data_IF_784452363825
#
_entry.id   IF_784452363825
#
_cell.length_a   1.000
_cell.length_b   1.000
_cell.length_c   1.000
_cell.angle_alpha   90.00
_cell.angle_beta   90.00
_cell.angle_gamma   90.00
#
_symmetry.space_group_name_H-M   'P 1'
#
loop_
_entity.id
_entity.type
_entity.pdbx_description
1 polymer ?
#
# COMPACT_ATOMS: atom_id res chain seq x y z
N UNK A 1 17.94 23.50 -21.39
CA UNK A 1 16.55 23.39 -20.45
C UNK A 1 16.36 21.97 -20.79
N UNK A 2 16.26 21.13 -19.46
CA UNK A 2 15.79 19.49 -19.76
C UNK A 2 14.45 19.96 -20.69
N UNK A 3 13.77 18.85 -21.89
CA UNK A 3 12.70 18.58 -22.40
C UNK A 3 11.59 17.61 -21.95
N UNK A 4 12.66 16.73 -20.98
CA UNK A 4 12.21 15.55 -20.55
C UNK A 4 11.06 15.43 -18.93
N UNK A 5 11.04 16.66 -18.57
CA UNK A 5 10.31 16.91 -17.18
C UNK A 5 9.34 17.69 -17.21
N UNK A 6 8.10 17.85 -16.93
CA UNK A 6 7.42 18.73 -16.43
C UNK A 6 7.13 18.80 -14.89
N UNK A 7 7.28 20.41 -15.01
CA UNK A 7 6.72 20.83 -13.09
C UNK A 7 5.24 21.75 -13.04
N UNK A 8 4.58 21.36 -12.01
CA UNK A 8 3.55 22.21 -11.92
C UNK A 8 3.38 23.68 -11.49
N UNK A 9 4.94 24.23 -11.31
CA UNK A 9 5.28 25.04 -11.04
C UNK A 9 6.93 25.65 -10.65
N UNK A 10 7.84 26.46 -11.17
CA UNK A 10 8.80 27.47 -10.98
C UNK A 10 9.36 26.93 -9.49
N UNK A 11 8.60 26.50 -8.28
CA UNK A 11 8.96 26.41 -7.16
C UNK A 11 9.48 24.95 -7.40
N UNK A 12 8.26 24.05 -8.21
CA UNK A 12 8.79 22.28 -8.04
C UNK A 12 10.03 22.29 -9.07
N UNK A 13 9.87 23.13 -9.83
CA UNK A 13 11.49 22.72 -10.54
C UNK A 13 12.66 23.30 -10.25
N UNK A 14 12.63 24.68 -9.68
CA UNK A 14 13.79 25.11 -8.35
C UNK A 14 14.28 24.05 -7.24
N UNK A 15 13.57 23.65 -7.12
CA UNK A 15 13.69 22.18 -6.16
C UNK A 15 14.10 21.10 -6.10
N UNK A 16 13.69 20.67 -7.27
CA UNK A 16 14.05 19.43 -8.31
C UNK A 16 15.52 19.41 -8.71
N UNK A 17 16.17 20.71 -9.47
CA UNK A 17 17.16 20.71 -9.74
C UNK A 17 17.86 21.26 -9.04
N UNK A 18 17.68 22.17 -7.79
CA UNK A 18 18.51 21.97 -6.19
C UNK A 18 18.54 20.55 -5.64
N UNK A 19 17.65 19.52 -5.78
CA UNK A 19 17.66 17.94 -5.65
C UNK A 19 18.41 17.02 -6.55
N UNK A 20 17.37 16.10 -6.71
CA UNK A 20 17.61 14.71 -7.64
C UNK A 20 17.71 15.07 -9.40
N UNK A 21 17.20 16.13 -9.72
CA UNK A 21 16.98 16.40 -11.09
C UNK A 21 18.52 16.99 -11.62
N UNK A 22 19.29 17.64 -10.69
CA UNK A 22 20.36 18.22 -11.42
C UNK A 22 21.69 16.82 -12.06
N UNK A 23 21.22 15.84 -11.00
CA UNK A 23 22.49 14.53 -11.38
C UNK A 23 21.09 13.51 -12.25
N UNK A 24 20.08 13.75 -12.37
CA UNK A 24 19.18 12.68 -13.21
C UNK A 24 19.23 13.12 -14.66
N UNK A 25 19.05 14.54 -14.80
CA UNK A 25 18.98 15.26 -16.04
C UNK A 25 19.74 14.36 -17.35
N UNK A 26 20.69 14.74 -17.28
CA UNK A 26 21.45 13.89 -17.94
C UNK A 26 21.27 12.52 -18.84
N UNK A 27 21.28 11.64 -17.40
CA UNK A 27 20.80 10.27 -17.75
C UNK A 27 19.24 9.97 -18.01
N UNK A 28 18.26 10.72 -17.98
CA UNK A 28 16.97 10.22 -17.53
C UNK A 28 16.84 9.80 -19.07
N UNK A 29 16.97 10.34 -19.93
CA UNK A 29 16.15 9.88 -21.34
C UNK A 29 17.14 8.59 -21.62
N UNK A 30 18.25 8.32 -21.60
CA UNK A 30 19.05 6.59 -21.74
C UNK A 30 18.11 6.07 -20.76
N UNK A 31 17.89 5.87 -19.38
CA UNK A 31 16.92 5.40 -18.66
C UNK A 31 15.61 5.14 -19.52
N UNK A 32 14.99 5.66 -20.15
CA UNK A 32 13.42 5.31 -20.61
C UNK A 32 13.64 4.85 -21.90
N UNK A 33 14.30 5.02 -22.61
CA UNK A 33 14.93 5.02 -23.94
C UNK A 33 15.08 3.07 -23.91
N UNK A 34 15.84 3.00 -23.10
CA UNK A 34 16.35 1.33 -22.70
C UNK A 34 15.30 0.45 -21.67
N UNK A 35 14.05 1.18 -21.34
CA UNK A 35 12.92 0.71 -20.71
C UNK A 35 12.94 0.35 -19.25
N UNK A 36 13.99 1.22 -19.00
CA UNK A 36 14.27 0.74 -17.15
C UNK A 36 13.14 0.68 -16.20
N UNK A 37 13.39 -0.03 -15.46
CA UNK A 37 12.19 0.06 -14.37
C UNK A 37 11.55 0.82 -13.40
N UNK A 38 10.65 1.28 -13.45
CA UNK A 38 10.33 2.28 -12.33
C UNK A 38 11.25 2.37 -10.81
N UNK A 39 11.96 0.74 -10.78
CA UNK A 39 12.54 0.20 -9.52
C UNK A 39 14.12 0.49 -9.97
N UNK A 40 14.55 0.62 -11.09
CA UNK A 40 15.77 1.73 -11.19
C UNK A 40 15.79 2.84 -11.30
N UNK A 41 14.26 3.90 -11.61
CA UNK A 41 14.79 4.94 -11.48
C UNK A 41 14.70 5.17 -10.20
N UNK A 42 14.05 4.62 -9.51
CA UNK A 42 13.79 4.96 -7.98
C UNK A 42 15.41 4.37 -7.11
N UNK A 43 15.83 3.33 -7.38
CA UNK A 43 17.13 3.03 -6.82
C UNK A 43 17.90 4.13 -6.84
N UNK A 44 18.36 4.62 -8.52
CA UNK A 44 18.92 5.93 -8.57
C UNK A 44 18.61 7.21 -7.54
N UNK A 45 17.31 7.67 -7.41
CA UNK A 45 16.43 8.34 -6.98
C UNK A 45 17.21 8.48 -5.37
N UNK A 46 17.35 7.23 -4.96
CA UNK A 46 17.25 7.21 -3.17
C UNK A 46 18.87 7.75 -3.21
N UNK A 47 19.70 7.38 -4.35
CA UNK A 47 21.11 7.81 -3.92
C UNK A 47 21.37 9.22 -4.56
N UNK A 48 21.00 9.56 -5.68
CA UNK A 48 20.38 11.35 -6.46
C UNK A 48 19.87 12.40 -5.66
N UNK A 49 19.10 12.12 -4.90
CA UNK A 49 17.95 12.86 -3.74
C UNK A 49 19.28 13.52 -2.84
N UNK A 50 20.59 12.79 -2.52
CA UNK A 50 21.34 13.32 -1.79
C UNK A 50 22.72 13.44 -2.59
N UNK A 51 23.82 14.10 -1.84
CA UNK A 51 24.74 14.45 -1.96
C UNK A 51 25.62 13.16 -1.71
N UNK A 52 26.70 13.33 -2.55
CA UNK A 52 27.98 11.99 -2.17
C UNK A 52 28.25 12.02 -0.68
N UNK A 53 28.59 13.34 0.10
CA UNK A 53 28.93 13.07 1.24
C UNK A 53 27.58 12.31 1.99
N UNK A 54 26.68 12.47 1.79
CA UNK A 54 25.80 11.96 3.12
C UNK A 54 26.31 10.82 3.11
N UNK A 55 26.36 9.77 2.20
CA UNK A 55 26.63 8.35 2.21
C UNK A 55 27.79 8.08 2.25
N UNK A 56 28.93 9.43 1.83
CA UNK A 56 30.19 9.07 2.37
C UNK A 56 30.35 8.68 3.95
N UNK A 57 29.75 9.34 4.86
CA UNK A 57 29.52 10.20 6.19
C UNK A 57 29.30 8.11 6.70
N UNK A 58 28.37 7.82 5.97
CA UNK A 58 27.22 6.71 6.61
C UNK A 58 28.23 5.13 5.99
N UNK A 59 29.63 5.72 5.32
CA UNK A 59 29.73 4.55 5.13
C UNK A 59 31.16 3.33 6.02
N UNK A 60 31.57 4.19 7.07
CA UNK A 60 31.73 3.15 7.81
C UNK A 60 30.83 2.41 9.04
N UNK A 61 29.41 3.19 9.07
CA UNK A 61 28.45 2.37 9.55
C UNK A 61 27.65 1.24 8.86
N UNK A 62 27.95 1.30 7.36
CA UNK A 62 27.18 0.61 6.17
C UNK A 62 27.66 -0.82 5.93
N UNK A 63 29.00 -0.22 5.03
CA UNK A 63 29.74 -1.44 4.38
C UNK A 63 29.75 -2.50 4.95
N UNK A 64 29.80 -2.74 6.22
CA UNK A 64 30.06 -4.35 6.64
C UNK A 64 28.83 -4.60 6.37
N UNK A 65 27.58 -4.62 6.30
CA UNK A 65 26.20 -4.74 6.11
C UNK A 65 25.96 -5.36 4.51
N UNK A 66 26.60 -4.29 3.96
CA UNK A 66 26.62 -4.87 2.39
C UNK A 66 27.67 -6.11 2.02
N UNK A 67 28.32 -6.59 2.99
CA UNK A 67 29.30 -7.93 2.55
C UNK A 67 28.17 -9.43 2.71
N UNK A 68 28.06 -10.31 1.72
CA UNK A 68 27.33 -11.76 1.98
C UNK A 68 27.77 -12.47 3.16
N UNK A 69 26.41 -12.56 3.67
CA UNK A 69 26.08 -13.36 4.60
C UNK A 69 26.84 -12.59 6.25
N UNK A 70 26.49 -11.18 6.39
CA UNK A 70 26.62 -10.67 7.47
C UNK A 70 26.13 -10.87 8.55
N UNK A 71 26.45 -11.34 9.48
CA UNK A 71 26.00 -12.15 10.81
C UNK A 71 25.78 -10.68 11.58
N UNK A 72 25.83 -9.57 11.12
CA UNK A 72 25.59 -8.29 12.58
C UNK A 72 24.02 -8.07 12.61
N UNK A 73 23.49 -8.10 13.57
CA UNK A 73 22.05 -7.51 13.78
C UNK A 73 21.92 -6.16 13.05
N UNK A 74 20.78 -5.98 12.34
CA UNK A 74 19.83 -4.94 12.35
C UNK A 74 19.86 -3.79 13.06
N UNK A 75 20.38 -2.52 12.73
CA UNK A 75 20.57 -1.64 14.04
C UNK A 75 18.86 -1.21 14.23
N UNK A 76 18.56 -1.55 15.75
CA UNK A 76 17.10 -0.89 15.99
C UNK A 76 17.35 0.51 16.52
N UNK A 77 16.81 1.20 15.93
CA UNK A 77 17.11 2.84 17.05
C UNK A 77 15.95 2.88 18.00
N UNK A 78 15.94 3.54 19.61
CA UNK A 78 15.11 3.76 20.05
C UNK A 78 13.28 4.35 19.76
N UNK A 79 14.43 5.57 18.96
CA UNK A 79 13.63 6.77 18.14
C UNK A 79 13.13 6.33 16.75
N UNK A 80 11.78 5.91 16.21
CA UNK A 80 11.82 6.26 14.61
C UNK A 80 11.66 7.28 13.98
N UNK A 81 12.49 7.80 13.41
CA UNK A 81 12.28 8.65 12.56
C UNK A 81 12.20 8.41 10.92
N UNK A 82 10.70 8.92 10.16
CA UNK A 82 10.71 8.92 8.93
C UNK A 82 11.68 9.24 7.95
N UNK A 83 12.29 9.93 8.27
CA UNK A 83 13.75 10.76 7.02
C UNK A 83 14.99 10.25 7.90
N UNK A 84 14.89 9.12 8.37
CA UNK A 84 16.07 8.36 8.31
C UNK A 84 16.58 7.29 7.60
N UNK A 85 17.50 7.61 7.07
CA UNK A 85 18.01 6.65 5.64
C UNK A 85 18.47 5.18 6.21
N UNK A 86 18.61 5.00 7.31
CA UNK A 86 18.84 3.64 7.95
C UNK A 86 17.81 3.33 7.73
N UNK A 87 16.36 3.62 8.37
CA UNK A 87 15.03 2.80 7.93
C UNK A 87 14.42 2.46 6.42
N UNK A 88 15.28 3.14 5.50
CA UNK A 88 15.35 2.56 4.27
C UNK A 88 16.56 1.64 4.08
N UNK A 89 17.88 2.04 4.17
CA UNK A 89 18.68 0.56 4.12
C UNK A 89 18.62 -1.15 4.50
N UNK A 90 17.74 -0.96 5.83
CA UNK A 90 17.47 -2.20 6.48
C UNK A 90 15.72 -2.89 6.31
N UNK A 91 14.96 -2.33 5.30
CA UNK A 91 13.74 -3.04 4.39
C UNK A 91 14.45 -4.23 4.39
N UNK A 92 12.67 -5.24 4.14
CA UNK A 92 13.01 -6.24 3.71
C UNK A 92 13.58 -6.47 2.50
N UNK A 93 14.55 -7.70 2.19
CA UNK A 93 14.88 -7.66 0.80
C UNK A 93 15.21 -9.04 0.48
N UNK A 94 14.31 -10.18 1.29
CA UNK A 94 14.26 -11.46 0.79
C UNK A 94 15.85 -11.96 0.89
N UNK A 95 17.25 -11.72 0.71
CA UNK A 95 18.44 -11.99 0.52
C UNK A 95 18.14 -13.44 0.02
N UNK A 96 18.21 -14.61 1.38
CA UNK A 96 18.19 -15.72 1.70
C UNK A 96 17.32 -15.96 0.80
N UNK A 97 16.50 -15.72 -0.03
CA UNK A 97 15.39 -16.08 -1.17
C UNK A 97 16.01 -16.02 -2.64
N UNK A 98 17.03 -15.62 -2.96
CA UNK A 98 17.10 -14.86 -3.92
C UNK A 98 17.77 -15.53 -5.08
N UNK A 99 17.28 -16.04 -5.99
CA UNK A 99 17.71 -17.17 -7.04
C UNK A 99 19.47 -16.55 -7.41
N UNK A 100 20.44 -17.23 -7.96
CA UNK A 100 21.62 -16.52 -8.29
C UNK A 100 21.43 -15.80 -9.49
N UNK A 101 19.98 -16.28 -10.45
CA UNK A 101 20.07 -15.32 -11.48
C UNK A 101 19.35 -14.39 -11.50
N UNK A 102 18.71 -14.08 -10.34
CA UNK A 102 18.23 -12.26 -9.69
C UNK A 102 19.07 -11.88 -9.37
N UNK A 103 19.97 -12.99 -8.73
CA UNK A 103 21.27 -11.82 -8.39
C UNK A 103 22.41 -11.34 -9.22
N UNK A 104 22.67 -11.94 -9.95
CA UNK A 104 23.26 -11.35 -11.04
C UNK A 104 22.53 -10.47 -12.27
N UNK A 105 21.56 -10.45 -11.78
CA UNK A 105 20.51 -9.57 -13.17
C UNK A 105 20.68 -8.22 -12.16
N UNK A 106 20.21 -8.25 -11.16
CA UNK A 106 20.61 -6.62 -10.05
C UNK A 106 21.86 -6.95 -9.92
N UNK A 107 22.92 -7.06 -9.63
CA UNK A 107 24.25 -6.66 -9.84
C UNK A 107 24.69 -6.08 -11.67
N UNK A 108 24.30 -6.72 -12.71
CA UNK A 108 23.94 -6.12 -14.07
C UNK A 108 23.82 -4.74 -14.01
N UNK A 109 22.26 -4.63 -12.89
CA UNK A 109 21.42 -3.23 -12.99
C UNK A 109 22.70 -2.33 -11.99
N UNK A 110 22.70 -2.76 -11.36
CA UNK A 110 23.45 -1.84 -10.02
C UNK A 110 24.87 -1.23 -11.13
N UNK A 111 25.76 -2.02 -11.71
CA UNK A 111 26.71 -1.59 -12.48
C UNK A 111 26.40 -0.63 -13.74
N UNK A 112 25.19 -0.43 -14.00
CA UNK A 112 24.60 -0.04 -15.18
C UNK A 112 24.25 1.30 -14.61
N UNK A 113 23.55 1.32 -13.08
CA UNK A 113 23.16 2.67 -12.71
C UNK A 113 24.36 3.57 -12.40
N UNK A 114 25.05 2.62 -11.90
CA UNK A 114 26.82 3.18 -11.44
C UNK A 114 27.10 3.98 -12.11
N UNK A 115 27.45 3.12 -13.64
CA UNK A 115 27.70 4.16 -14.59
C UNK A 115 27.17 5.36 -14.91
N UNK A 116 25.82 5.49 -14.88
CA UNK A 116 25.04 6.45 -15.22
C UNK A 116 25.30 7.58 -14.26
N UNK A 117 25.66 7.26 -12.82
CA UNK A 117 25.93 8.15 -11.61
C UNK A 117 26.97 8.72 -12.43
N UNK A 118 28.09 8.11 -12.68
CA UNK A 118 29.59 8.81 -13.39
C UNK A 118 29.27 9.49 -13.90
N UNK A 119 28.76 9.23 -15.51
CA UNK A 119 28.15 10.05 -16.27
C UNK A 119 27.51 11.72 -16.14
N UNK A 120 26.62 11.04 -14.96
CA UNK A 120 25.70 12.43 -14.48
C UNK A 120 26.60 12.92 -13.41
N UNK A 121 28.00 12.78 -13.34
CA UNK A 121 28.86 13.94 -12.50
C UNK A 121 28.49 13.28 -10.86
N UNK A 122 28.17 12.79 -10.36
CA UNK A 122 27.92 12.66 -9.27
C UNK A 122 28.54 12.63 -7.80
N UNK A 123 29.57 11.74 -8.19
CA UNK A 123 31.05 11.80 -7.39
C UNK A 123 31.58 13.34 -7.77
N UNK A 124 32.18 13.82 -6.24
CA UNK A 124 32.93 15.00 -6.11
C UNK A 124 34.86 14.96 -6.87
N UNK A 125 34.95 13.42 -7.42
CA UNK A 125 36.11 13.40 -7.82
C UNK A 125 35.91 12.83 -8.95
N UNK A 126 37.16 13.05 -9.93
CA UNK A 126 37.31 12.08 -11.44
C UNK A 126 37.44 10.51 -10.92
N UNK A 127 36.44 9.98 -12.37
CA UNK A 127 35.99 8.88 -12.37
C UNK A 127 36.37 8.30 -13.63
N UNK A 128 36.57 7.04 -13.55
CA UNK A 128 37.44 6.12 -14.37
C UNK A 128 36.25 5.21 -14.84
N UNK A 129 35.74 4.48 -16.36
CA UNK A 129 35.31 2.91 -16.13
C UNK A 129 35.99 2.21 -16.00
N UNK A 130 37.11 2.12 -16.70
CA UNK A 130 38.40 0.82 -15.85
C UNK A 130 38.40 0.23 -14.73
N UNK A 131 38.20 1.76 -13.76
CA UNK A 131 38.67 1.19 -12.51
C UNK A 131 37.75 1.46 -11.57
N UNK A 132 37.31 0.61 -11.03
CA UNK A 132 36.15 0.75 -9.52
C UNK A 132 36.87 1.05 -8.68
N UNK A 133 36.62 1.74 -8.40
CA UNK A 133 37.24 2.51 -6.54
C UNK A 133 36.50 1.98 -5.46
N UNK A 134 37.08 1.83 -4.34
CA UNK A 134 36.36 1.62 -2.90
C UNK A 134 35.01 1.93 -2.85
N UNK A 135 35.28 3.90 -3.51
CA UNK A 135 34.42 4.50 -2.84
C UNK A 135 32.89 4.42 -4.14
N UNK A 136 33.25 4.40 -5.26
CA UNK A 136 32.30 3.58 -6.25
C UNK A 136 31.43 2.58 -5.73
N UNK A 137 32.54 1.28 -5.54
CA UNK A 137 32.19 0.22 -5.46
C UNK A 137 30.85 0.25 -3.78
N UNK A 138 31.25 0.93 -2.98
CA UNK A 138 30.75 0.94 -2.00
C UNK A 138 28.92 1.96 -2.16
N UNK A 139 29.45 2.78 -2.69
CA UNK A 139 27.73 3.61 -3.75
C UNK A 139 26.77 2.35 -5.18
N UNK A 140 27.60 1.54 -5.54
CA UNK A 140 27.33 0.23 -6.31
C UNK A 140 26.75 -0.60 -5.48
N UNK A 141 27.22 -0.81 -4.29
CA UNK A 141 26.97 -1.72 -3.09
C UNK A 141 25.64 -1.33 -2.92
N UNK A 142 25.34 0.07 -2.08
CA UNK A 142 23.96 0.85 -2.42
C UNK A 142 23.10 0.48 -3.12
N UNK A 143 23.14 0.85 -4.17
CA UNK A 143 22.45 0.53 -5.51
C UNK A 143 21.97 -0.71 -5.62
N UNK A 144 22.90 -1.73 -5.40
CA UNK A 144 22.15 -2.98 -5.60
C UNK A 144 21.37 -3.35 -4.37
N UNK A 145 21.45 -3.14 -3.17
CA UNK A 145 20.73 -3.18 -2.28
C UNK A 145 19.21 -2.17 -1.88
N UNK A 146 19.11 -1.02 -2.79
CA UNK A 146 18.32 -0.58 -3.40
C UNK A 146 17.54 -1.18 -4.28
N UNK A 147 17.49 -1.92 -5.11
CA UNK A 147 17.13 -2.73 -5.98
C UNK A 147 16.33 -3.95 -5.85
N UNK A 148 17.25 -4.85 -4.84
CA UNK A 148 16.84 -5.75 -4.26
C UNK A 148 15.44 -5.60 -3.10
N UNK A 149 16.07 -4.32 -2.24
CA UNK A 149 14.38 -3.91 -1.47
C UNK A 149 13.42 -3.23 -2.04
N UNK A 150 13.89 -2.98 -3.18
CA UNK A 150 12.19 -1.80 -3.91
C UNK A 150 11.49 -3.01 -4.52
N UNK A 151 11.58 -3.98 -5.09
CA UNK A 151 10.88 -5.08 -5.48
C UNK A 151 9.82 -5.41 -4.34
N UNK A 152 10.08 -5.27 -2.82
CA UNK A 152 9.36 -5.44 -1.87
C UNK A 152 8.44 -4.32 -1.52
N UNK A 153 9.07 -3.11 -1.03
CA UNK A 153 8.73 -1.97 -0.20
C UNK A 153 8.30 -0.97 -1.33
N UNK A 154 8.35 -0.99 -2.40
CA UNK A 154 7.85 0.46 -3.44
C UNK A 154 6.16 0.39 -3.41
N UNK A 155 5.99 1.34 -3.04
CA UNK A 155 4.59 1.79 -3.18
C UNK A 155 4.08 2.54 -4.46
N UNK A 156 3.14 2.17 -5.26
CA UNK A 156 1.89 3.31 -6.56
C UNK A 156 1.81 4.11 -5.77
N UNK A 157 2.38 5.50 -7.12
CA UNK A 157 1.67 6.68 -6.67
C UNK A 157 0.61 6.65 -7.82
N UNK A 158 -0.54 7.12 -7.29
CA UNK A 158 -2.07 7.22 -8.57
C UNK A 158 -2.87 8.09 -7.97
N UNK A 159 -3.34 8.33 -9.21
CA UNK A 159 -4.20 9.52 -9.89
C UNK A 159 -5.65 8.87 -9.91
N UNK A 160 -6.69 9.82 -9.43
CA UNK A 160 -8.04 9.55 -10.11
C UNK A 160 -8.11 10.61 -11.27
N UNK A 161 -8.23 9.68 -12.34
CA UNK A 161 -9.12 10.40 -13.59
C UNK A 161 -10.64 10.16 -14.33
N UNK A 162 -11.13 10.78 -14.96
CA UNK A 162 -12.72 10.80 -15.17
C UNK A 162 -12.49 10.09 -16.32
N UNK A 163 -13.36 8.68 -15.77
CA UNK A 163 -13.94 7.94 -16.80
C UNK A 163 -15.03 8.34 -18.03
N UNK A 164 -14.94 8.16 -19.11
CA UNK A 164 -16.43 8.34 -19.57
C UNK A 164 -17.24 7.34 -19.77
N UNK A 165 -16.65 6.13 -19.79
CA UNK A 165 -17.88 4.77 -19.38
C UNK A 165 -18.00 4.79 -17.76
N UNK A 166 -19.35 4.16 -17.21
CA UNK A 166 -19.16 3.77 -16.10
C UNK A 166 -18.88 2.32 -15.82
N UNK A 167 -17.62 2.44 -15.05
CA UNK A 167 -17.46 1.33 -14.17
C UNK A 167 -17.98 0.58 -13.09
N UNK A 168 -17.90 -0.66 -13.32
CA UNK A 168 -18.22 -1.60 -11.95
C UNK A 168 -17.37 -1.45 -11.07
N UNK A 169 -16.83 -1.28 -9.71
CA UNK A 169 -16.04 -2.17 -8.63
C UNK A 169 -16.90 -2.47 -7.61
N UNK A 170 -17.08 -3.52 -7.56
CA UNK A 170 -17.54 -4.42 -6.46
C UNK A 170 -19.02 -4.26 -6.49
N UNK A 171 -19.53 -4.17 -7.80
CA UNK A 171 -21.30 -4.12 -7.80
C UNK A 171 -21.62 -2.50 -7.50
N UNK A 172 -20.43 -1.25 -7.29
CA UNK A 172 -20.70 -0.21 -7.30
C UNK A 172 -20.23 0.31 -8.54
N UNK A 173 -21.12 0.72 -9.61
CA UNK A 173 -20.92 2.35 -10.57
C UNK A 173 -19.89 3.40 -10.08
N UNK A 174 -19.12 3.11 -11.33
CA UNK A 174 -18.18 4.59 -10.97
C UNK A 174 -17.63 5.24 -12.13
N UNK A 175 -17.82 6.88 -11.94
CA UNK A 175 -17.01 7.05 -13.38
C UNK A 175 -15.91 8.09 -13.21
N UNK A 176 -15.16 7.19 -12.69
CA UNK A 176 -13.87 7.63 -11.81
C UNK A 176 -13.13 6.17 -12.49
N UNK A 177 -11.53 6.37 -12.67
CA UNK A 177 -10.41 4.99 -12.80
C UNK A 177 -8.81 5.75 -11.61
N UNK A 178 -9.17 4.83 -11.04
CA UNK A 178 -7.51 5.15 -10.12
C UNK A 178 -6.10 4.52 -10.96
N UNK A 179 -5.22 5.60 -11.42
CA UNK A 179 -4.15 4.80 -12.25
C UNK A 179 -3.04 5.51 -12.18
N UNK A 180 -1.86 4.21 -12.15
CA UNK A 180 -0.51 4.68 -11.63
C UNK A 180 0.13 5.72 -12.60
N UNK A 181 0.25 6.36 -11.51
CA UNK A 181 1.45 7.51 -12.39
C UNK A 181 3.16 7.52 -12.05
N UNK A 182 3.60 6.73 -10.62
CA UNK A 182 4.47 6.27 -10.58
C UNK A 182 4.35 5.64 -9.71
N UNK A 183 5.85 5.28 -8.32
CA UNK A 183 5.98 4.88 -7.34
C UNK A 183 6.71 5.71 -6.35
N UNK A 184 6.85 5.62 -5.39
CA UNK A 184 7.85 6.01 -3.93
C UNK A 184 8.04 5.17 -3.26
N UNK A 185 8.88 5.25 -1.76
CA UNK A 185 9.31 3.92 -1.29
C UNK A 185 8.98 5.22 0.04
N UNK A 186 8.17 4.45 0.70
CA UNK A 186 7.99 5.08 2.39
C UNK A 186 8.06 4.56 3.24
N UNK A 187 8.89 4.72 4.00
CA UNK A 187 9.79 3.12 5.24
C UNK A 187 8.54 2.93 6.02
N UNK A 188 8.15 3.86 6.39
CA UNK A 188 7.48 3.60 8.06
C UNK A 188 5.71 2.42 6.68
N UNK A 189 5.23 3.20 5.85
CA UNK A 189 4.15 2.14 5.18
C UNK A 189 4.13 1.46 4.65
N UNK A 190 5.90 0.81 4.38
CA UNK A 190 6.43 -0.66 4.35
C UNK A 190 6.62 -1.40 5.33
N UNK A 191 6.69 -1.43 6.77
CA UNK A 191 6.78 -2.07 7.87
C UNK A 191 5.24 -2.50 7.70
N UNK A 192 4.33 -2.31 7.47
CA UNK A 192 2.94 -2.87 7.10
C UNK A 192 2.68 -4.15 6.55
N UNK A 193 2.32 -5.02 7.16
CA UNK A 193 2.17 -6.65 6.60
C UNK A 193 0.82 -6.60 5.61
N UNK A 194 0.89 -7.63 4.72
CA UNK A 194 -0.39 -7.98 4.30
C UNK A 194 -1.04 -8.45 4.96
N UNK A 195 -2.68 -8.37 4.57
CA UNK A 195 -3.92 -8.85 4.61
C UNK A 195 -4.87 -8.77 3.32
N UNK A 196 -5.57 -9.86 3.02
CA UNK A 196 -6.70 -10.06 1.88
C UNK A 196 -7.78 -8.93 2.37
N UNK A 197 -7.94 -8.88 3.55
CA UNK A 197 -8.67 -7.91 4.56
C UNK A 197 -7.86 -6.76 4.99
N UNK A 198 -7.57 -5.52 4.49
CA UNK A 198 -7.04 -4.26 4.83
C UNK A 198 -7.28 -3.67 6.41
N UNK A 199 -6.46 -2.95 6.36
CA UNK A 199 -7.18 -2.30 8.32
C UNK A 199 -6.78 -0.71 7.88
N UNK A 200 -6.35 -0.47 6.06
CA UNK A 200 -6.17 0.87 6.18
C UNK A 200 -6.54 0.83 4.46
N UNK A 201 -6.86 2.05 4.17
CA UNK A 201 -6.66 2.98 2.85
C UNK A 201 -5.81 3.93 2.70
N UNK A 202 -5.13 4.06 1.42
CA UNK A 202 -3.58 5.27 0.87
C UNK A 202 -4.11 6.02 -0.09
N UNK A 203 -3.60 6.87 -0.13
CA UNK A 203 -4.02 8.01 -1.26
C UNK A 203 -3.27 9.30 -1.18
N UNK A 204 -2.81 9.87 -1.95
CA UNK A 204 -1.80 11.12 -1.99
C UNK A 204 -2.42 12.50 -1.83
N UNK A 205 -1.82 13.41 -0.71
CA UNK A 205 -2.34 14.62 -0.76
C UNK A 205 -1.05 15.12 -1.34
N UNK A 206 -0.61 16.02 -2.25
CA UNK A 206 0.44 16.54 -3.08
C UNK A 206 1.66 15.60 -3.19
N UNK A 207 2.72 15.33 -2.39
CA UNK A 207 3.79 14.59 -2.20
C UNK A 207 3.91 14.15 -0.82
N UNK A 208 2.85 13.92 -0.35
CA UNK A 208 2.55 13.10 1.21
C UNK A 208 1.77 12.07 0.65
N UNK A 209 1.93 10.95 1.31
CA UNK A 209 1.28 9.41 1.66
C UNK A 209 0.63 9.82 2.66
N UNK A 210 -1.03 9.60 2.27
CA UNK A 210 -2.30 10.00 3.73
C UNK A 210 -2.35 8.50 3.79
N UNK A 211 -2.16 7.78 5.14
CA UNK A 211 -2.97 6.39 5.51
C UNK A 211 -3.88 6.56 6.65
N UNK A 212 -4.93 5.97 6.26
CA UNK A 212 -6.42 5.74 7.22
C UNK A 212 -6.51 4.65 7.27
N UNK A 213 -7.35 4.10 8.64
CA UNK A 213 -7.92 3.16 8.76
C UNK A 213 -9.37 2.77 8.46
N UNK A 214 -9.92 2.03 7.85
CA UNK A 214 -10.75 1.71 7.08
C UNK A 214 -11.74 0.09 7.73
N UNK A 215 -11.88 -0.07 8.93
CA UNK A 215 -12.03 -0.43 9.53
C UNK A 215 -11.32 -0.22 10.94
N UNK A 216 -12.39 -1.01 12.79
CA UNK A 216 -12.32 -0.37 13.92
C UNK A 216 -10.86 -1.57 14.15
N UNK A 217 -10.03 -0.73 14.63
CA UNK A 217 -8.80 -0.82 15.09
C UNK A 217 -8.59 -0.92 16.24
N UNK A 218 -7.96 -1.73 17.24
CA UNK A 218 -8.04 -1.43 18.68
C UNK A 218 -6.39 -2.17 19.36
N UNK A 219 -6.45 -1.50 20.42
CA UNK A 219 -5.01 -1.13 20.87
C UNK A 219 -4.40 -2.94 20.88
N UNK A 220 -3.48 -2.80 20.73
CA UNK A 220 -2.50 -4.34 20.42
C UNK A 220 -2.65 -4.78 19.05
N UNK A 221 -4.08 -3.99 17.85
CA UNK A 221 -4.34 -4.72 16.70
C UNK A 221 -2.94 -4.71 15.84
N UNK A 222 -2.34 -5.28 14.81
CA UNK A 222 -1.30 -5.37 13.84
C UNK A 222 -2.38 -4.54 13.00
N UNK A 223 -1.94 -3.62 12.48
CA UNK A 223 -2.23 -2.91 10.74
C UNK A 223 -1.78 -3.51 10.05
N UNK A 224 -2.86 -3.51 8.61
CA UNK A 224 -2.33 -4.42 8.11
C UNK A 224 -2.50 -3.44 6.72
N UNK A 225 -1.67 -3.47 5.58
CA UNK A 225 -2.04 -2.94 4.54
C UNK A 225 -2.36 -4.09 3.21
N UNK A 226 -2.92 -3.56 1.99
CA UNK A 226 -3.11 -4.47 1.04
C UNK A 226 -1.87 -4.78 -0.28
N UNK A 227 -1.56 -5.67 -0.30
CA UNK A 227 -0.25 -5.87 -1.56
C UNK A 227 -0.90 -6.54 -3.09
N UNK A 228 -2.42 -5.93 -3.15
CA UNK A 228 -2.78 -6.52 -4.40
C UNK A 228 -3.90 -7.15 -4.38
N UNK A 229 -3.82 -8.46 -3.55
CA UNK A 229 -5.39 -8.88 -3.99
C UNK A 229 -6.02 -9.02 -2.60
N UNK A 230 -7.61 -8.76 -3.22
CA UNK A 230 -8.45 -8.26 -2.45
C UNK A 230 -9.70 -9.84 -2.00
N UNK A 231 -9.93 -10.29 -0.39
CA UNK A 231 -10.88 -11.41 -0.56
C UNK A 231 -11.98 -10.97 -1.24
N UNK A 232 -12.82 -9.78 -1.51
CA UNK A 232 -13.98 -9.66 -1.98
C UNK A 232 -13.69 -9.69 -3.28
N UNK A 233 -12.82 -9.86 -4.49
CA UNK A 233 -12.71 -9.70 -5.49
C UNK A 233 -11.70 -10.71 -6.46
N UNK A 234 -11.15 -11.54 -5.55
CA UNK A 234 -10.31 -13.03 -5.83
C UNK A 234 -10.73 -14.16 -5.07
N UNK A 235 -10.34 -15.32 -5.43
CA UNK A 235 -10.47 -16.70 -5.13
C UNK A 235 -9.07 -16.94 -4.23
N UNK A 236 -9.22 -17.59 -2.89
CA UNK A 236 -7.87 -17.79 -1.85
C UNK A 236 -6.82 -18.06 -2.62
N UNK A 237 -7.30 -18.93 -3.17
CA UNK A 237 -5.68 -19.94 -4.57
C UNK A 237 -4.81 -18.70 -5.07
N UNK A 238 -6.13 -18.06 -6.18
CA UNK A 238 -4.94 -16.65 -7.04
C UNK A 238 -4.82 -15.96 -5.80
N UNK A 239 -5.23 -15.59 -5.21
CA UNK A 239 -4.12 -14.56 -4.04
C UNK A 239 -2.55 -14.85 -3.00
N UNK A 240 -3.61 -16.25 -3.07
CA UNK A 240 -2.50 -16.97 -2.25
C UNK A 240 -0.42 -17.12 -3.14
N UNK A 241 -1.07 -17.30 -4.95
CA UNK A 241 -0.16 -17.96 -6.17
C UNK A 241 0.47 -15.92 -6.35
N UNK A 242 -0.36 -15.32 -6.23
CA UNK A 242 0.20 -13.64 -6.46
C UNK A 242 1.05 -13.56 -5.88
N UNK A 243 1.01 -13.70 -3.82
CA UNK A 243 1.37 -12.88 -2.73
C UNK A 243 2.85 -13.89 -3.03
N UNK A 244 2.49 -15.15 -3.03
CA UNK A 244 3.82 -16.08 -2.99
C UNK A 244 4.84 -15.75 -4.20
N UNK A 245 4.23 -15.40 -5.32
CA UNK A 245 5.11 -15.16 -6.54
C UNK A 245 5.70 -13.32 -6.46
N UNK A 246 5.22 -13.05 -6.02
CA UNK A 246 5.93 -11.24 -6.07
C UNK A 246 6.55 -10.84 -4.64
N UNK A 247 6.12 -11.45 -3.39
CA UNK A 247 6.42 -11.59 -1.96
C UNK A 247 6.81 -12.12 -1.60
N UNK A 248 6.87 -13.68 -2.00
CA UNK A 248 7.38 -14.50 -1.29
C UNK A 248 7.05 -15.45 -0.14
N UNK A 249 5.83 -15.05 0.45
CA UNK A 249 5.59 -15.62 1.01
C UNK A 249 3.91 -16.33 1.09
N UNK A 250 3.55 -17.00 1.91
CA UNK A 250 2.24 -17.73 2.03
C UNK A 250 1.19 -17.14 2.95
N UNK A 251 0.31 -16.33 2.39
CA UNK A 251 -0.79 -15.24 3.31
C UNK A 251 -1.75 -16.69 3.85
N UNK A 252 -1.69 -16.20 5.62
CA UNK A 252 -2.45 -16.91 6.54
C UNK A 252 -3.32 -15.78 6.81
N UNK A 253 -3.65 -14.57 6.63
CA UNK A 253 -4.40 -13.66 7.02
C UNK A 253 -5.74 -14.38 7.03
N UNK A 254 -7.53 -14.27 7.41
CA UNK A 254 -8.80 -14.91 7.98
C UNK A 254 -9.68 -14.80 7.00
N UNK A 255 -9.32 -14.14 6.41
CA UNK A 255 -9.91 -14.13 5.09
C UNK A 255 -9.18 -15.60 4.02
N UNK A 256 -8.48 -15.61 3.95
CA UNK A 256 -7.28 -16.91 3.80
C UNK A 256 -7.34 -18.28 4.38
N UNK A 257 -7.46 -18.35 5.61
CA UNK A 257 -7.10 -19.58 6.99
C UNK A 257 -8.90 -19.80 6.58
N UNK A 258 -10.28 -19.14 6.88
CA UNK A 258 -11.65 -19.12 6.81
C UNK A 258 -11.81 -19.36 5.77
N UNK A 259 -11.29 -19.30 4.78
CA UNK A 259 -11.63 -19.24 3.09
C UNK A 259 -13.27 -18.54 2.93
N UNK A 260 -12.65 -17.13 3.21
CA UNK A 260 -13.88 -16.55 2.74
C UNK A 260 -14.28 -15.92 1.17
N UNK A 261 -15.83 -15.75 1.26
CA UNK A 261 -16.33 -15.82 -0.44
C UNK A 261 -16.15 -14.55 -1.21
N UNK A 262 -15.83 -14.77 -2.10
CA UNK A 262 -15.77 -13.25 -2.88
C UNK A 262 -17.03 -12.26 -2.87
N UNK A 263 -17.24 -11.22 -3.04
CA UNK A 263 -18.27 -10.27 -2.80
C UNK A 263 -19.84 -10.81 -3.50
N UNK A 264 -19.46 -11.55 -4.87
CA UNK A 264 -20.50 -12.17 -5.68
C UNK A 264 -20.95 -13.21 -5.29
N UNK A 265 -20.12 -14.52 -4.32
CA UNK A 265 -20.81 -15.32 -3.41
C UNK A 265 -21.70 -14.80 -1.91
N UNK A 266 -21.80 -13.85 -1.98
CA UNK A 266 -22.30 -13.58 -0.57
C UNK A 266 -23.82 -13.06 -0.57
N UNK A 267 -24.74 -13.37 0.11
CA UNK A 267 -26.28 -12.72 0.51
C UNK A 267 -26.32 -12.04 1.39
N UNK A 268 -27.15 -10.95 1.01
CA UNK A 268 -27.51 -9.73 2.10
C UNK A 268 -28.19 -10.37 3.47
N UNK A 269 -28.90 -11.42 3.27
CA UNK A 269 -29.34 -12.50 4.56
C UNK A 269 -28.68 -13.46 4.95
N UNK A 270 -27.59 -13.39 4.64
CA UNK A 270 -26.94 -14.19 5.58
C UNK A 270 -26.19 -13.44 6.39
N UNK A 271 -26.04 -13.36 8.10
CA UNK A 271 -25.57 -12.92 9.24
C UNK A 271 -24.72 -13.49 9.52
N UNK A 272 -23.53 -13.11 9.90
CA UNK A 272 -22.23 -13.47 11.07
C UNK A 272 -22.82 -13.21 12.12
N UNK A 273 -23.10 -13.11 13.57
CA UNK A 273 -23.70 -12.97 14.59
C UNK A 273 -22.76 -13.19 15.61
N UNK A 274 -21.63 -12.37 16.13
CA UNK A 274 -20.97 -13.01 17.32
C UNK A 274 -21.38 -13.46 18.32
N UNK A 275 -20.67 -14.24 19.32
CA UNK A 275 -21.63 -15.04 20.55
C UNK A 275 -21.74 -13.64 21.71
N UNK A 276 -23.20 -13.44 22.07
CA UNK A 276 -23.27 -12.56 23.33
C UNK A 276 -22.28 -12.88 24.73
N UNK A 277 -21.60 -14.16 24.82
CA UNK A 277 -20.82 -14.15 25.87
C UNK A 277 -19.30 -13.30 25.67
N UNK A 278 -18.89 -12.73 26.55
CA UNK A 278 -17.63 -11.89 26.85
C UNK A 278 -16.47 -12.58 26.63
N UNK A 279 -15.94 -12.41 25.96
CA UNK A 279 -14.67 -13.09 25.02
C UNK A 279 -14.78 -14.66 24.34
N UNK A 280 -16.11 -14.67 24.18
CA UNK A 280 -16.18 -15.92 23.23
C UNK A 280 -16.33 -15.42 21.95
N UNK A 281 -14.80 -16.23 21.51
CA UNK A 281 -14.76 -16.00 19.73
C UNK A 281 -15.35 -16.83 18.98
N UNK A 282 -16.86 -17.65 19.20
CA UNK A 282 -17.82 -18.14 18.18
C UNK A 282 -18.68 -17.18 17.25
N UNK A 283 -18.75 -17.04 16.45
CA UNK A 283 -19.34 -16.33 15.41
C UNK A 283 -20.50 -17.46 14.52
N UNK A 284 -21.40 -17.52 14.63
CA UNK A 284 -22.26 -17.75 14.09
C UNK A 284 -22.64 -17.00 13.12
N UNK A 285 -23.21 -18.32 12.00
CA UNK A 285 -23.49 -17.97 10.41
C UNK A 285 -25.31 -18.16 10.40
N UNK A 286 -26.38 -17.37 10.24
CA UNK A 286 -27.20 -17.56 10.30
C UNK A 286 -28.34 -16.95 9.04
N UNK A 287 -29.17 -17.35 8.74
CA UNK A 287 -30.07 -16.70 7.86
C UNK A 287 -31.58 -15.64 8.65
N UNK A 288 -32.15 -15.55 8.04
CA UNK A 288 -33.12 -14.27 8.92
C UNK A 288 -34.21 -14.86 9.21
N UNK A 289 -34.06 -16.29 8.64
CA UNK A 289 -35.18 -16.91 8.75
C UNK A 289 -35.00 -18.28 9.73
N UNK A 290 -34.00 -18.31 10.55
CA UNK A 290 -33.41 -19.17 11.52
C UNK A 290 -33.55 -19.42 13.21
N UNK A 291 -33.74 -19.89 13.11
CA UNK A 291 -34.07 -19.76 15.15
C UNK A 291 -33.76 -18.79 15.61
N UNK A 292 -34.23 -17.95 16.54
CA UNK A 292 -34.03 -16.37 16.77
C UNK A 292 -33.19 -16.98 18.44
N UNK A 293 -33.11 -18.10 18.95
CA UNK A 293 -31.88 -18.42 19.95
C UNK A 293 -31.39 -19.77 19.70
N UNK A 294 -29.98 -19.43 19.25
CA UNK A 294 -28.92 -20.34 18.91
C UNK A 294 -27.44 -20.43 20.26
N UNK A 295 -27.67 -22.32 20.09
CA UNK A 295 -26.57 -22.39 21.25
C UNK A 295 -25.61 -22.49 20.95
N UNK A 296 -24.47 -21.39 21.25
CA UNK A 296 -22.58 -21.45 21.24
C UNK A 296 -22.19 -22.95 21.44
N UNK A 297 -21.30 -23.37 20.15
CA UNK A 297 -20.27 -24.88 19.98
C UNK A 297 -19.82 -24.55 20.64
N UNK A 298 -18.99 -23.21 21.55
CA UNK A 298 -17.79 -23.15 22.13
C UNK A 298 -18.10 -22.88 23.82
N UNK A 299 -18.98 -22.07 24.07
CA UNK A 299 -19.10 -21.62 25.46
C UNK A 299 -20.41 -22.33 25.92
N UNK A 300 -20.99 -22.67 25.09
CA UNK A 300 -22.64 -23.77 25.31
C UNK A 300 -23.87 -22.91 26.03
N UNK A 301 -23.14 -21.52 25.89
CA UNK A 301 -24.29 -20.34 26.28
C UNK A 301 -25.26 -20.47 25.15
N UNK A 302 -26.72 -20.00 25.43
CA UNK A 302 -27.62 -19.32 24.21
C UNK A 302 -27.29 -17.88 24.30
N UNK A 303 -27.35 -17.63 22.56
CA UNK A 303 -27.27 -16.13 22.03
C UNK A 303 -28.72 -16.31 21.22
N UNK A 304 -29.60 -14.72 21.34
CA UNK A 304 -30.64 -14.62 20.82
C UNK A 304 -30.27 -13.44 19.11
N UNK A 305 -30.58 -13.70 18.40
CA UNK A 305 -30.23 -12.63 17.21
C UNK A 305 -30.90 -11.70 17.26
N UNK A 306 -31.93 -11.65 18.12
CA UNK A 306 -33.04 -10.39 18.36
C UNK A 306 -32.03 -8.81 18.22
N UNK A 307 -31.06 -9.12 19.10
CA UNK A 307 -30.49 -7.70 19.21
C UNK A 307 -29.55 -7.17 18.39
N UNK A 308 -29.54 -8.03 17.31
CA UNK A 308 -28.05 -7.79 16.20
C UNK A 308 -29.45 -7.37 15.53
N UNK A 309 -30.22 -8.42 14.91
CA UNK A 309 -31.73 -7.62 13.93
C UNK A 309 -32.28 -6.19 14.45
N UNK A 310 -32.34 -6.60 15.02
CA UNK A 310 -32.58 -4.81 15.95
C UNK A 310 -31.91 -3.58 15.82
N UNK A 311 -30.57 -4.12 15.72
CA UNK A 311 -29.41 -3.19 16.14
C UNK A 311 -28.67 -2.72 14.58
N UNK A 312 -29.45 -3.72 13.44
CA UNK A 312 -29.24 -3.11 12.08
C UNK A 312 -29.80 -2.52 11.65
N UNK A 313 -31.44 -2.83 11.95
CA UNK A 313 -32.96 -1.46 11.61
C UNK A 313 -32.30 -0.12 11.25
N UNK A 314 -31.08 0.06 12.11
CA UNK A 314 -31.12 1.52 12.55
C UNK A 314 -30.09 1.87 10.92
N UNK A 315 -29.52 0.99 10.53
CA UNK A 315 -28.79 1.23 8.88
C UNK A 315 -30.29 1.61 8.27
N UNK A 316 -31.42 1.32 7.89
CA UNK A 316 -32.64 1.25 7.15
C UNK A 316 -32.31 3.12 7.52
N UNK A 317 -32.46 4.08 8.10
CA UNK A 317 -32.12 5.33 8.53
C UNK A 317 -30.76 6.19 7.59
N UNK A 318 -29.89 5.51 8.18
CA UNK A 318 -28.38 6.12 8.35
C UNK A 318 -27.76 5.86 6.94
N UNK A 319 -28.04 4.55 6.12
CA UNK A 319 -27.48 4.16 4.81
C UNK A 319 -28.16 5.59 3.71
N UNK A 320 -29.37 4.98 3.48
CA UNK A 320 -30.10 5.84 2.83
C UNK A 320 -29.81 7.55 2.81
N UNK A 321 -29.79 7.96 3.69
CA UNK A 321 -29.13 9.88 3.74
C UNK A 321 -27.80 9.62 3.43
N UNK A 322 -26.57 8.69 4.27
CA UNK A 322 -25.39 8.55 3.85
C UNK A 322 -25.25 8.74 2.11
N UNK A 323 -25.90 7.74 1.49
CA UNK A 323 -26.54 7.98 -0.23
C UNK A 323 -26.63 8.96 -0.56
N UNK A 324 -27.65 9.73 -0.03
CA UNK A 324 -28.03 11.22 -0.61
C UNK A 324 -27.23 12.06 -0.41
N UNK A 325 -26.05 12.19 0.55
CA UNK A 325 -25.68 12.76 0.71
C UNK A 325 -23.71 12.69 -0.30
N UNK A 326 -23.88 11.35 -0.19
CA UNK A 326 -22.53 10.78 -1.93
C UNK A 326 -23.02 11.21 -2.63
N UNK A 327 -24.20 11.20 -3.63
CA UNK A 327 -24.64 11.54 -4.54
C UNK A 327 -24.61 12.96 -4.81
N UNK A 328 -25.04 13.86 -4.20
CA UNK A 328 -24.80 15.31 -3.76
C UNK A 328 -23.02 15.90 -3.93
N UNK A 329 -22.68 15.19 -3.75
CA UNK A 329 -21.16 15.46 -3.67
C UNK A 329 -20.21 15.86 -1.85
N UNK A 330 -21.49 15.68 -1.07
CA UNK A 330 -20.90 16.40 0.25
C UNK A 330 -19.96 14.84 0.80
N UNK A 331 -18.96 14.52 -0.01
CA UNK A 331 -18.45 13.48 1.05
C UNK A 331 -17.98 13.67 2.38
N UNK A 332 -17.95 14.74 3.38
CA UNK A 332 -17.44 14.79 4.00
C UNK A 332 -19.01 14.07 5.11
N UNK A 333 -19.56 14.93 4.84
CA UNK A 333 -21.20 14.67 5.70
C UNK A 333 -21.17 12.78 5.41
N UNK A 334 -21.29 12.62 4.15
CA UNK A 334 -21.63 11.54 3.90
C UNK A 334 -20.11 10.06 4.29
N UNK A 335 -19.62 10.49 4.64
CA UNK A 335 -18.16 9.68 5.25
C UNK A 335 -18.47 9.13 6.73
N UNK A 336 -19.00 10.63 7.32
CA UNK A 336 -19.55 10.82 8.45
C UNK A 336 -20.05 9.49 8.87
N UNK A 337 -21.54 9.55 8.00
CA UNK A 337 -22.72 8.79 8.36
C UNK A 337 -22.25 7.13 8.13
N UNK A 338 -21.27 7.15 7.05
CA UNK A 338 -21.28 5.44 6.63
C UNK A 338 -19.87 5.10 7.32
N UNK A 339 -19.02 6.17 8.26
CA UNK A 339 -18.72 5.47 9.08
C UNK A 339 -19.50 4.85 10.35
N UNK A 340 -20.42 5.74 11.09
CA UNK A 340 -21.64 5.52 12.17
C UNK A 340 -22.22 4.30 11.41
N UNK A 341 -22.41 4.20 10.16
CA UNK A 341 -23.09 2.48 9.53
C UNK A 341 -22.88 1.06 9.80
N UNK A 342 -20.89 1.98 10.09
CA UNK A 342 -19.89 1.09 9.87
C UNK A 342 -19.47 0.17 11.16
N UNK A 343 -19.80 1.36 12.36
CA UNK A 343 -19.55 1.16 13.90
C UNK A 343 -20.95 0.23 14.14
N UNK A 344 -21.74 0.39 13.76
CA UNK A 344 -23.20 -0.71 14.15
C UNK A 344 -22.95 -1.83 13.51
N UNK A 345 -22.40 -2.06 12.11
CA UNK A 345 -21.93 -2.96 11.43
C UNK A 345 -21.29 -3.87 12.19
N UNK A 346 -20.22 -3.57 12.60
CA UNK A 346 -19.06 -4.22 13.89
C UNK A 346 -19.46 -4.62 14.96
N UNK A 347 -20.28 -3.35 15.45
CA UNK A 347 -21.24 -4.46 16.84
C UNK A 347 -22.16 -5.29 16.45
N UNK A 348 -22.75 -5.47 15.64
CA UNK A 348 -24.04 -6.48 15.06
C UNK A 348 -23.74 -7.50 15.23
N UNK A 349 -22.66 -7.42 13.92
CA UNK A 349 -21.94 -8.36 13.35
C UNK A 349 -20.63 -8.44 13.30
N UNK A 350 -19.98 -9.72 12.47
CA UNK A 350 -18.41 -9.64 11.59
C UNK A 350 -18.42 -9.71 10.77
N UNK A 351 -17.24 -9.41 9.70
CA UNK A 351 -16.99 -9.77 8.89
C UNK A 351 -16.83 -11.27 8.17
N UNK A 352 -16.86 -11.90 6.67
CA UNK A 352 -17.50 -10.83 5.56
C UNK A 352 -18.84 -11.02 5.79
N UNK A 353 -18.83 -9.55 5.40
CA UNK A 353 -20.55 -9.22 5.03
C UNK A 353 -20.48 -8.55 3.39
N UNK A 354 -21.78 -8.16 2.78
CA UNK A 354 -21.40 -7.69 1.60
C UNK A 354 -21.84 -6.19 1.99
N UNK A 355 -22.95 -5.90 3.05
CA UNK A 355 -23.25 -4.39 3.75
C UNK A 355 -22.07 -3.79 4.46
N UNK A 356 -20.67 -4.51 4.76
CA UNK A 356 -20.05 -4.32 5.31
C UNK A 356 -18.80 -3.69 4.38
N UNK A 357 -19.16 -4.73 3.80
CA UNK A 357 -17.95 -4.30 2.27
C UNK A 357 -18.12 -3.47 1.41
N UNK A 358 -19.81 -2.95 0.83
CA UNK A 358 -20.00 -1.85 0.35
C UNK A 358 -19.68 -0.26 0.84
N UNK A 359 -20.54 -0.26 2.62
CA UNK A 359 -19.95 0.89 3.62
C UNK A 359 -18.54 0.99 3.58
N UNK A 360 -17.69 0.40 3.79
CA UNK A 360 -16.22 0.36 3.53
C UNK A 360 -15.77 0.68 2.12
N UNK A 361 -16.25 0.71 1.13
CA UNK A 361 -15.70 0.80 -0.26
C UNK A 361 -16.30 2.44 -0.66
N UNK A 362 -17.59 2.57 0.45
CA UNK A 362 -17.73 4.05 -0.18
C UNK A 362 -17.12 5.00 0.75
N UNK A 363 -16.56 4.46 2.23
CA UNK A 363 -15.73 5.18 2.90
C UNK A 363 -14.55 5.60 2.15
N UNK A 364 -14.02 4.46 1.72
CA UNK A 364 -12.41 4.72 0.90
C UNK A 364 -12.69 5.71 -0.26
N UNK A 365 -14.06 5.56 -1.04
CA UNK A 365 -14.12 6.20 -2.02
C UNK A 365 -14.22 7.87 -1.52
N UNK A 366 -14.94 8.20 -0.32
CA UNK A 366 -14.64 9.74 0.23
C UNK A 366 -13.44 10.09 0.89
N UNK A 367 -12.75 9.16 1.38
CA UNK A 367 -11.14 9.61 1.40
C UNK A 367 -10.46 9.71 0.38
N UNK A 368 -10.28 8.70 -0.23
CA UNK A 368 -9.53 8.98 -1.99
C UNK A 368 -9.89 10.48 -2.13
N UNK A 369 -10.75 10.83 -2.63
CA UNK A 369 -11.36 11.77 -3.53
C UNK A 369 -10.97 13.45 -2.42
N UNK A 370 -10.16 13.05 -1.07
CA UNK A 370 -9.74 13.78 -0.51
C UNK A 370 -7.86 14.38 -1.52
N UNK A 371 -7.35 13.46 -1.98
CA UNK A 371 -6.42 13.79 -2.74
C UNK A 371 -6.45 13.14 -3.92
N UNK A 372 -4.99 12.71 -4.64
CA UNK A 372 -4.95 12.24 -5.70
C UNK A 372 -6.27 12.51 -7.19
N UNK A 373 -5.78 13.68 -7.37
CA UNK A 373 -6.84 14.10 -8.46
C UNK A 373 -6.04 14.80 -9.32
N UNK A 374 -6.21 14.26 -11.20
CA UNK A 374 -5.89 14.77 -12.31
C UNK A 374 -6.14 16.41 -11.87
N UNK A 375 -5.35 17.25 -12.68
CA UNK A 375 -5.56 18.93 -13.14
C UNK A 375 -7.10 19.04 -13.20
N UNK A 376 -7.53 18.06 -14.52
CA UNK A 376 -9.24 18.64 -14.34
C UNK A 376 -10.57 17.07 -14.27
N UNK A 377 -10.05 16.63 -12.96
CA UNK A 377 -10.83 16.15 -12.17
C UNK A 377 -11.85 17.14 -11.49
N UNK A 378 -12.91 16.03 -11.69
CA UNK A 378 -14.52 16.56 -11.15
C UNK A 378 -15.20 15.20 -10.72
N UNK A 379 -15.81 15.53 -9.52
CA UNK A 379 -16.77 14.55 -9.05
C UNK A 379 -17.70 14.48 -9.48
N UNK A 380 -18.06 13.67 -10.55
CA UNK A 380 -19.19 13.38 -11.27
C UNK A 380 -20.47 11.93 -10.73
N UNK A 381 -21.58 12.48 -10.53
CA UNK A 381 -22.35 11.94 -9.86
C UNK A 381 -22.01 10.37 -10.19
N UNK A 382 -21.60 9.62 -8.87
CA UNK A 382 -21.74 7.87 -8.66
C UNK A 382 -23.52 7.73 -8.69
N UNK A 383 -23.53 6.90 -10.05
CA UNK A 383 -25.21 6.67 -10.04
C UNK A 383 -25.39 5.21 -9.21
#
# INVERSE_FOLDING_TARGET
MCASVVFCSTICERLANKGFHRVECPVLEVLFRNGASVNCLLAMRIVSQRHYSFFNDKKNKLKDYLKDNCKKNIIKKQNYRFDDYDNVFFLCRNEHLRSKDDLTHYACMSIYLLRLLKAAKYFPFEVEDEVLTNDEAYIGGLILRHLQLLQFNAHEISELINNKKVVLEVGIQARYENVTIGAGLYPTLALFNHSCDPSIVRYNIKNKMVVRTIKPVKSGDIIYENYGPLYMTQPVQERQDILKKNYWFECLCIPCVEIWPTFNEMHENELRIPCATEQCPFVFSVRTEDDPFLTCDYCKKMTSILPAVKGLMVLDEILPEAEELFGKGDLDNAMRKFLQGLEILYKYTRPPHPEIIKVQHRIRVCMIHKGNKSYDYKFLDIV
#
